data_IF_865904466565
#
_entry.id   IF_865904466565
#
_cell.length_a   1.000
_cell.length_b   1.000
_cell.length_c   1.000
_cell.angle_alpha   90.00
_cell.angle_beta   90.00
_cell.angle_gamma   90.00
#
_symmetry.space_group_name_H-M   'P 1'
#
loop_
_entity.id
_entity.type
_entity.pdbx_description
1 polymer ?
#
# COMPACT_ATOMS: atom_id res chain seq x y z
N UNK A 1 -3.10 16.98 28.44
CA UNK A 1 -3.18 16.11 27.62
C UNK A 1 -4.44 16.53 26.91
N UNK A 2 -5.22 17.50 26.88
CA UNK A 2 -6.32 17.88 26.21
C UNK A 2 -6.53 18.71 25.07
N UNK A 3 -5.41 19.30 24.26
CA UNK A 3 -5.53 20.28 23.33
C UNK A 3 -5.00 19.54 22.23
N UNK A 4 -4.52 18.66 21.86
CA UNK A 4 -4.04 17.65 20.75
C UNK A 4 -4.96 16.73 20.34
N UNK A 5 -5.88 16.67 21.67
CA UNK A 5 -7.00 15.37 21.45
C UNK A 5 -7.91 16.51 20.81
N UNK A 6 -8.26 17.46 21.41
CA UNK A 6 -9.35 18.67 20.79
C UNK A 6 -9.04 19.18 19.41
N UNK A 7 -7.48 19.31 19.13
CA UNK A 7 -7.09 19.59 17.55
C UNK A 7 -7.70 18.38 16.82
N UNK A 8 -7.37 17.02 17.07
CA UNK A 8 -7.54 15.88 16.22
C UNK A 8 -9.03 16.00 16.01
N UNK A 9 -9.78 15.95 16.84
CA UNK A 9 -11.43 16.39 17.22
C UNK A 9 -12.05 17.17 15.90
N UNK A 10 -11.08 18.39 15.81
CA UNK A 10 -11.75 19.45 14.93
C UNK A 10 -11.63 18.93 13.59
N UNK A 11 -12.88 19.50 13.03
CA UNK A 11 -13.57 18.83 12.05
C UNK A 11 -12.78 19.52 10.60
N UNK A 12 -12.06 21.11 11.27
CA UNK A 12 -11.05 21.74 9.95
C UNK A 12 -9.63 20.94 9.89
N UNK A 13 -9.17 20.47 11.21
CA UNK A 13 -7.73 19.44 10.73
C UNK A 13 -8.56 18.25 9.88
N UNK A 14 -9.49 17.53 9.91
CA UNK A 14 -10.00 16.26 8.77
C UNK A 14 -10.07 16.98 7.18
N UNK A 15 -10.79 18.27 7.42
CA UNK A 15 -10.68 19.14 5.93
C UNK A 15 -9.41 18.74 5.09
N UNK A 16 -8.46 19.77 5.93
CA UNK A 16 -7.12 19.69 5.37
C UNK A 16 -6.40 18.73 4.87
N UNK A 17 -6.46 17.33 6.09
CA UNK A 17 -6.17 16.08 5.27
C UNK A 17 -7.10 15.56 4.05
N UNK A 18 -8.29 16.12 3.93
CA UNK A 18 -9.31 15.54 2.72
C UNK A 18 -8.61 16.15 1.39
N UNK A 19 -8.49 17.58 1.92
CA UNK A 19 -7.82 18.59 1.19
C UNK A 19 -6.58 18.37 0.16
N UNK A 20 -5.91 17.14 1.35
CA UNK A 20 -4.27 17.51 0.73
C UNK A 20 -4.32 16.17 -0.04
N UNK A 21 -5.32 15.39 0.51
CA UNK A 21 -5.63 13.64 -0.16
C UNK A 21 -6.10 14.01 -1.73
N UNK A 22 -6.97 14.67 -1.70
CA UNK A 22 -7.42 15.09 -3.05
C UNK A 22 -6.81 15.96 -3.92
N UNK A 23 -5.78 16.45 -3.29
CA UNK A 23 -4.91 17.46 -4.27
C UNK A 23 -3.59 16.95 -4.46
N UNK A 24 -3.24 15.90 -3.67
CA UNK A 24 -2.04 14.64 -4.18
C UNK A 24 -2.69 13.75 -5.32
N UNK A 25 -3.97 13.36 -4.98
CA UNK A 25 -4.54 12.36 -5.90
C UNK A 25 -4.94 12.86 -7.51
N UNK A 26 -4.95 14.13 -7.28
CA UNK A 26 -5.51 14.75 -8.71
C UNK A 26 -3.97 14.72 -9.49
N UNK A 27 -2.57 15.44 -8.62
CA UNK A 27 -1.85 15.50 -9.06
C UNK A 27 -1.05 14.48 -9.52
N UNK A 28 -1.18 13.44 -8.55
CA UNK A 28 -0.39 12.01 -9.38
C UNK A 28 -1.26 11.21 -10.64
N UNK A 29 -2.86 11.14 -10.52
CA UNK A 29 -3.49 10.75 -11.93
C UNK A 29 -3.15 12.16 -13.04
N UNK A 30 -2.86 13.04 -12.95
CA UNK A 30 -2.49 13.54 -14.26
C UNK A 30 -1.14 13.13 -14.35
N UNK A 31 -0.46 12.91 -13.61
CA UNK A 31 0.74 12.73 -13.68
C UNK A 31 0.65 10.92 -15.06
N UNK A 32 0.14 10.04 -14.15
CA UNK A 32 0.09 8.72 -14.52
C UNK A 32 -1.02 9.17 -16.09
N UNK A 33 -1.88 10.12 -16.13
CA UNK A 33 -2.17 10.58 -17.58
C UNK A 33 -1.12 10.47 -18.43
N UNK A 34 -0.07 11.59 -18.31
CA UNK A 34 1.14 11.66 -18.99
C UNK A 34 2.13 10.65 -19.24
N UNK A 35 2.04 9.59 -18.55
CA UNK A 35 2.53 8.24 -18.60
C UNK A 35 2.29 7.66 -19.93
N UNK A 36 0.56 7.44 -19.66
CA UNK A 36 0.36 6.86 -21.31
C UNK A 36 0.82 7.16 -22.39
N UNK A 37 1.52 7.76 -22.34
CA UNK A 37 2.26 8.31 -23.86
C UNK A 37 3.44 7.94 -23.92
N UNK A 38 4.32 7.14 -22.80
CA UNK A 38 5.44 6.12 -22.73
C UNK A 38 4.74 5.48 -22.53
N UNK A 39 3.66 4.49 -22.59
CA UNK A 39 3.04 3.39 -22.89
C UNK A 39 3.30 2.46 -24.69
N UNK A 40 3.52 3.27 -25.41
CA UNK A 40 3.78 2.42 -26.63
C UNK A 40 5.17 2.20 -26.74
N UNK A 41 5.77 2.91 -25.93
CA UNK A 41 7.37 2.92 -26.24
C UNK A 41 8.13 2.25 -24.93
N UNK A 42 7.51 1.73 -24.28
CA UNK A 42 8.24 0.95 -23.02
C UNK A 42 6.81 0.62 -21.82
N UNK A 43 6.31 -0.17 -22.20
CA UNK A 43 5.78 -0.62 -21.40
C UNK A 43 6.32 -1.28 -19.78
N UNK A 44 7.51 -1.61 -19.94
CA UNK A 44 8.23 -2.63 -18.50
C UNK A 44 8.40 -0.98 -17.59
N UNK A 45 8.80 0.39 -18.17
CA UNK A 45 8.70 1.85 -17.48
C UNK A 45 7.39 2.00 -16.97
N UNK A 46 6.66 2.09 -17.67
CA UNK A 46 4.89 2.59 -17.22
C UNK A 46 4.74 1.72 -16.52
N UNK A 47 4.93 0.37 -15.96
CA UNK A 47 4.33 -0.43 -15.41
C UNK A 47 5.16 0.15 -13.71
N UNK A 48 6.10 0.13 -13.80
CA UNK A 48 7.43 0.63 -12.73
C UNK A 48 6.86 2.16 -12.06
N UNK A 49 6.94 2.81 -13.17
CA UNK A 49 6.49 4.45 -12.47
C UNK A 49 4.64 4.59 -11.95
N UNK A 50 4.08 3.54 -12.92
CA UNK A 50 2.49 3.56 -12.01
C UNK A 50 2.53 3.28 -11.11
N UNK A 51 3.57 1.52 -10.39
CA UNK A 51 3.16 1.16 -9.39
C UNK A 51 3.74 2.52 -7.68
N UNK A 52 4.97 3.02 -8.31
CA UNK A 52 5.56 3.79 -7.46
C UNK A 52 4.74 5.04 -7.41
N UNK A 53 3.85 5.27 -8.52
CA UNK A 53 2.99 6.73 -7.77
C UNK A 53 1.74 6.48 -7.39
N UNK A 54 1.16 5.29 -7.45
CA UNK A 54 0.22 4.74 -6.67
C UNK A 54 0.62 4.41 -5.32
N UNK A 55 1.95 3.32 -5.04
CA UNK A 55 2.44 3.63 -4.07
C UNK A 55 2.33 5.06 -2.85
N UNK A 56 2.72 6.44 -3.45
CA UNK A 56 2.78 7.51 -2.85
C UNK A 56 1.53 7.81 -2.52
N UNK A 57 0.30 7.28 -2.86
CA UNK A 57 -1.29 7.93 -3.15
C UNK A 57 -1.62 7.13 -1.24
N UNK A 58 -1.45 5.65 -1.72
CA UNK A 58 -1.47 4.37 -0.56
C UNK A 58 -0.98 4.82 0.72
N UNK A 59 -0.10 5.50 0.78
CA UNK A 59 1.54 5.64 2.14
C UNK A 59 0.55 6.64 2.54
N UNK A 60 0.05 8.14 2.02
CA UNK A 60 -0.24 9.01 2.74
C UNK A 60 -1.44 8.26 3.55
N UNK A 61 -2.89 7.13 3.21
CA UNK A 61 -3.65 6.19 3.75
C UNK A 61 -2.62 5.83 4.93
N UNK A 62 -1.72 5.05 5.16
CA UNK A 62 -1.22 4.30 5.67
C UNK A 62 -0.80 5.23 6.89
N UNK A 63 -0.14 6.57 6.49
CA UNK A 63 0.53 7.59 7.35
C UNK A 63 -1.04 7.99 8.12
N UNK A 64 -2.06 8.04 7.89
CA UNK A 64 -3.08 8.05 8.24
C UNK A 64 -3.74 7.48 9.87
N UNK A 65 -3.68 6.31 9.17
CA UNK A 65 -3.85 4.92 9.95
C UNK A 65 -2.88 4.57 11.38
N UNK A 66 -1.95 4.83 11.02
CA UNK A 66 -0.66 4.67 12.18
C UNK A 66 -0.36 5.93 12.88
N UNK A 67 -0.38 7.19 12.31
CA UNK A 67 0.30 8.01 13.18
C UNK A 67 -0.78 9.22 13.53
N UNK A 68 -2.24 9.46 12.60
CA UNK A 68 -3.29 10.02 12.68
C UNK A 68 -4.03 9.59 13.68
N UNK A 69 -4.71 8.35 13.63
CA UNK A 69 -5.71 7.53 14.31
C UNK A 69 -4.86 6.56 15.28
N UNK A 70 -3.76 6.61 15.57
CA UNK A 70 -2.77 5.92 16.59
C UNK A 70 -3.07 4.04 16.72
N UNK A 71 -3.73 3.84 15.21
CA UNK A 71 -3.81 2.20 15.58
C UNK A 71 -2.64 1.33 15.70
N UNK A 72 -3.24 0.34 16.35
CA UNK A 72 -1.40 -0.34 16.74
C UNK A 72 -2.09 -2.03 16.13
N UNK A 73 -1.44 -2.16 14.98
CA UNK A 73 -1.79 -3.37 14.67
C UNK A 73 -0.97 -4.57 15.33
N UNK A 74 -1.60 -5.81 16.73
CA UNK A 74 -0.97 -6.92 17.10
C UNK A 74 -1.26 -8.02 15.86
N UNK A 75 -0.56 -8.56 15.67
CA UNK A 75 -0.71 -10.16 14.82
C UNK A 75 -0.56 -10.93 16.19
N UNK A 76 -0.88 -11.83 15.85
CA UNK A 76 -1.03 -12.90 16.74
C UNK A 76 -0.36 -14.15 15.55
N UNK A 77 0.81 -14.93 15.72
CA UNK A 77 1.66 -15.85 15.22
C UNK A 77 1.57 -17.03 15.94
N UNK A 78 2.18 -18.19 15.17
CA UNK A 78 2.75 -19.26 16.13
C UNK A 78 4.29 -18.41 16.31
N UNK A 79 4.87 -19.26 17.28
CA UNK A 79 6.29 -18.73 17.57
C UNK A 79 7.25 -19.73 16.37
N UNK A 80 7.07 -20.72 15.76
CA UNK A 80 7.43 -21.66 14.48
C UNK A 80 7.25 -20.71 13.63
N UNK A 81 6.40 -19.76 13.37
CA UNK A 81 5.97 -19.20 11.73
C UNK A 81 6.63 -17.43 12.11
N UNK A 82 6.82 -16.96 13.12
CA UNK A 82 7.65 -15.85 13.51
C UNK A 82 8.82 -15.68 12.57
N UNK A 83 9.77 -16.48 12.46
CA UNK A 83 11.16 -16.58 11.75
C UNK A 83 10.99 -16.46 9.92
N UNK A 84 9.62 -16.57 9.49
CA UNK A 84 9.44 -16.62 7.92
C UNK A 84 9.00 -15.85 7.99
N UNK A 85 8.33 -14.52 8.61
CA UNK A 85 7.67 -13.29 8.51
C UNK A 85 9.02 -12.51 7.49
N UNK A 86 8.77 -11.71 6.20
CA UNK A 86 9.30 -10.44 5.34
C UNK A 86 10.67 -11.75 5.02
N UNK A 87 10.58 -13.16 4.81
CA UNK A 87 11.63 -13.82 4.19
C UNK A 87 10.74 -14.41 3.13
N UNK A 88 10.13 -14.70 2.84
CA UNK A 88 9.22 -15.70 2.00
C UNK A 88 8.31 -14.88 1.48
N UNK A 89 7.92 -15.34 -0.34
CA UNK A 89 6.57 -14.57 -0.46
C UNK A 89 5.14 -15.13 -0.07
N UNK A 90 4.53 -14.71 0.82
CA UNK A 90 3.17 -15.17 1.39
C UNK A 90 1.89 -14.85 1.00
N UNK A 91 1.09 -15.09 0.26
CA UNK A 91 -0.64 -14.69 0.01
C UNK A 91 -1.32 -14.30 1.49
N UNK A 92 -1.44 -12.58 2.03
CA UNK A 92 -2.63 -12.69 2.89
C UNK A 92 -3.85 -13.01 2.63
N UNK A 93 -5.00 -13.26 2.84
CA UNK A 93 -5.87 -13.63 2.65
C UNK A 93 -6.79 -12.79 4.39
N UNK A 94 -7.45 -11.75 3.50
CA UNK A 94 -8.33 -11.13 4.72
C UNK A 94 -9.31 -11.62 4.54
N UNK A 95 -9.95 -12.19 6.12
CA UNK A 95 -11.77 -12.71 5.88
C UNK A 95 -12.50 -11.58 5.91
N UNK A 96 -12.29 -10.43 6.09
CA UNK A 96 -13.37 -9.29 5.66
C UNK A 96 -12.72 -7.57 4.93
N UNK A 97 -13.61 -7.44 4.67
CA UNK A 97 -13.48 -6.69 2.70
C UNK A 97 -13.30 -5.53 3.52
N UNK A 98 -12.84 -4.74 4.78
CA UNK A 98 -12.96 -2.80 5.21
C UNK A 98 -11.71 -2.97 4.73
N UNK A 99 -12.04 -1.32 4.30
CA UNK A 99 -10.75 -1.08 3.59
C UNK A 99 -9.79 -0.65 4.88
N UNK A 100 -9.93 -0.44 6.10
CA UNK A 100 -8.91 -0.91 7.30
C UNK A 100 -8.53 -2.07 7.30
N UNK A 101 -8.80 -3.16 7.18
CA UNK A 101 -8.42 -4.44 7.20
C UNK A 101 -7.36 -4.37 5.89
N UNK A 102 -7.22 -3.48 4.46
CA UNK A 102 -6.45 -3.56 3.65
C UNK A 102 -5.28 -2.55 3.64
N UNK A 103 -5.56 -1.60 4.73
CA UNK A 103 -5.03 -0.81 5.31
C UNK A 103 -3.39 -1.26 6.16
N UNK A 104 -4.44 -1.84 7.21
CA UNK A 104 -3.47 -2.99 8.67
C UNK A 104 -2.39 -3.60 7.63
N UNK A 105 -3.23 -4.77 6.51
CA UNK A 105 -1.86 -5.81 5.70
C UNK A 105 -1.10 -4.73 5.46
N UNK A 106 -1.58 -3.60 4.72
CA UNK A 106 -0.40 -2.83 4.25
C UNK A 106 0.60 -2.72 5.32
N UNK A 107 0.61 -1.96 6.37
CA UNK A 107 1.39 -1.26 7.54
C UNK A 107 2.13 -2.81 7.99
N UNK A 108 2.00 -3.90 8.05
CA UNK A 108 2.21 -4.94 8.39
C UNK A 108 3.44 -5.50 7.23
N UNK A 109 3.27 -5.44 6.12
CA UNK A 109 3.90 -5.51 5.16
C UNK A 109 5.03 -4.56 4.49
N UNK A 110 4.93 -3.17 5.20
CA UNK A 110 5.89 -2.77 5.17
C UNK A 110 6.82 -2.62 6.28
N UNK A 111 5.99 -2.70 7.32
CA UNK A 111 7.18 -2.83 8.88
C UNK A 111 8.32 -4.45 9.12
N UNK A 112 7.54 -5.36 8.58
CA UNK A 112 8.21 -6.44 9.02
C UNK A 112 9.20 -6.42 7.06
N UNK A 113 9.80 -5.16 6.71
CA UNK A 113 10.07 -5.68 5.25
C UNK A 113 11.35 -4.75 5.13
N UNK A 114 12.43 -5.50 4.88
CA UNK A 114 14.31 -4.83 4.52
C UNK A 114 13.24 -4.00 3.46
N UNK A 115 13.83 -2.56 3.01
CA UNK A 115 14.12 -1.85 2.34
C UNK A 115 14.47 -2.31 0.94
N UNK A 116 14.76 -3.25 0.80
CA UNK A 116 15.50 -4.18 -0.72
C UNK A 116 14.73 -4.64 -1.95
N UNK A 117 13.53 -5.43 -1.52
CA UNK A 117 12.47 -5.80 -2.16
C UNK A 117 11.12 -5.25 -2.52
N UNK A 118 11.34 -3.77 -2.85
CA UNK A 118 10.59 -3.47 -3.71
C UNK A 118 9.04 -4.45 -3.56
N UNK A 119 8.12 -4.25 -3.23
CA UNK A 119 6.55 -3.73 -4.09
C UNK A 119 6.59 -4.67 -5.23
N UNK A 120 6.21 -5.87 -4.71
CA UNK A 120 5.29 -6.88 -5.58
C UNK A 120 4.11 -6.27 -6.26
N UNK A 121 3.87 -5.79 -6.99
CA UNK A 121 2.76 -5.06 -7.37
C UNK A 121 1.11 -5.55 -6.79
N UNK A 122 0.66 -4.87 -6.04
CA UNK A 122 -1.00 -4.96 -6.05
C UNK A 122 -1.43 -2.85 -6.15
N UNK A 123 -1.23 -2.21 -7.13
CA UNK A 123 -2.34 -1.58 -7.30
C UNK A 123 -3.65 -2.00 -7.03
N UNK A 124 -5.16 -2.14 -5.57
CA UNK A 124 -6.11 -1.87 -5.96
C UNK A 124 -7.14 -1.43 -6.52
N UNK A 125 -7.33 -1.25 -7.83
CA UNK A 125 -7.94 -0.45 -8.77
C UNK A 125 -8.28 -1.54 -10.39
N UNK A 126 -9.21 -2.14 -10.45
CA UNK A 126 -9.40 -3.68 -10.81
C UNK A 126 -10.02 -4.88 -10.50
N UNK A 127 -10.41 -5.72 -9.82
CA UNK A 127 -10.11 -7.14 -9.57
C UNK A 127 -9.38 -8.06 -10.75
N UNK A 128 -8.29 -8.50 -10.59
CA UNK A 128 -7.70 -9.28 -11.66
C UNK A 128 -6.71 -9.96 -10.72
N UNK A 129 -6.26 -11.31 -10.75
CA UNK A 129 -5.02 -11.90 -10.96
C UNK A 129 -3.66 -11.67 -10.72
N UNK A 130 -2.94 -12.00 -9.64
CA UNK A 130 -1.80 -12.96 -9.16
C UNK A 130 -1.07 -13.69 -10.53
N UNK A 131 -1.48 -13.26 -11.88
CA UNK A 131 -0.88 -14.75 -12.54
C UNK A 131 0.90 -14.70 -12.50
N UNK A 132 1.09 -15.35 -11.68
CA UNK A 132 2.65 -16.00 -11.57
C UNK A 132 2.82 -16.71 -12.62
N UNK A 133 3.31 -16.20 -14.00
CA UNK A 133 4.06 -16.95 -14.97
C UNK A 133 5.15 -16.76 -15.17
N UNK A 134 5.93 -17.16 -14.93
CA UNK A 134 7.40 -18.06 -15.90
C UNK A 134 8.24 -18.85 -15.10
N UNK A 135 8.21 -19.95 -15.22
CA UNK A 135 9.30 -21.11 -14.43
C UNK A 135 8.96 -22.52 -14.39
N UNK A 136 8.59 -23.25 -15.33
CA UNK A 136 8.55 -24.47 -15.89
C UNK A 136 9.95 -24.37 -16.02
N UNK A 137 10.62 -25.24 -15.48
CA UNK A 137 11.83 -26.25 -15.72
C UNK A 137 11.69 -27.42 -14.16
N UNK A 138 11.36 -28.89 -14.31
CA UNK A 138 11.66 -29.71 -14.72
C UNK A 138 12.64 -30.52 -13.95
N UNK A 139 11.93 -31.50 -12.68
CA UNK A 139 12.82 -33.01 -12.85
C UNK A 139 14.08 -32.19 -11.43
N UNK A 140 13.98 -33.40 -10.58
CA UNK A 140 13.63 -34.61 -10.25
C UNK A 140 13.87 -35.05 -9.01
#
# INVERSE_FOLDING_TARGET
>A
MDLAALLKSHFLCHLIFCYVFIASGLIINTVQLFTLLLWPVNKQLFRKINCRLSYCISSQLVMLLEWWSGTECVIYTDPGAYPKYGKENAIVVLNHKFEIDFLCGWSLAESSFSPTRVTSCLPLGLGLFVDSYHGEHSEE
#
